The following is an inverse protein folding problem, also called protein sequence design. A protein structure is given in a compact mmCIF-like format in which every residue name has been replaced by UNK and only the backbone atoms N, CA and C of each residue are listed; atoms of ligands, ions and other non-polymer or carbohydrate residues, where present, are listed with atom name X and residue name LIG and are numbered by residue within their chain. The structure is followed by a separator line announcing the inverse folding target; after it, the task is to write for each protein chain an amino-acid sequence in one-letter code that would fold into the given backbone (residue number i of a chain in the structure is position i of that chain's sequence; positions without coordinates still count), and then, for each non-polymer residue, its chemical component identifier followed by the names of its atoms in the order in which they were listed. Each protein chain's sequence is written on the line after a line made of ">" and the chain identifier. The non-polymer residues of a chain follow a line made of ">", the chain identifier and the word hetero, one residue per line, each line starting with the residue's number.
data_IF_152441074651
#
_entry.id   IF_152441074651
#
_cell.length_a   1.000
_cell.length_b   1.000
_cell.length_c   1.000
_cell.angle_alpha   90.00
_cell.angle_beta   90.00
_cell.angle_gamma   90.00
#
_symmetry.space_group_name_H-M   'P 1'
#
loop_
_entity.id
_entity.type
_entity.pdbx_description
1 polymer ?
#
# COMPACT_ATOMS: atom_id res chain seq x y z
N UNK A 1 18.66 -4.43 -18.32
CA UNK A 1 17.57 -4.65 -17.58
C UNK A 1 17.14 -3.83 -16.18
N UNK A 2 15.89 -3.27 -16.15
CA UNK A 2 15.65 -2.79 -14.97
C UNK A 2 15.92 -3.51 -13.47
N UNK A 3 16.96 -3.43 -12.79
CA UNK A 3 16.82 -3.58 -11.73
C UNK A 3 16.33 -3.76 -10.52
N UNK A 4 15.83 -4.76 -9.63
CA UNK A 4 15.15 -4.98 -8.35
C UNK A 4 15.82 -5.44 -7.07
N UNK A 5 15.69 -4.93 -5.97
CA UNK A 5 16.11 -5.74 -5.02
C UNK A 5 15.04 -6.26 -4.20
N UNK A 6 15.12 -7.49 -3.41
CA UNK A 6 14.08 -7.47 -1.78
C UNK A 6 14.92 -7.36 -1.17
N UNK A 7 14.15 -6.62 -0.15
CA UNK A 7 14.51 -5.85 1.17
C UNK A 7 12.59 -6.09 2.45
N UNK A 8 13.15 -5.90 4.02
CA UNK A 8 12.47 -5.99 4.46
C UNK A 8 12.36 -4.22 4.82
N UNK A 9 11.03 -3.74 5.08
CA UNK A 9 11.03 -2.42 5.19
C UNK A 9 10.36 -2.12 6.04
N UNK A 10 10.67 -0.61 6.87
CA UNK A 10 9.72 -0.82 8.37
C UNK A 10 8.52 0.14 7.99
N UNK A 11 7.29 -0.29 8.41
CA UNK A 11 5.84 -0.34 8.45
C UNK A 11 5.78 1.38 7.95
N UNK A 12 6.77 2.14 9.18
CA UNK A 12 6.22 3.78 8.95
C UNK A 12 7.43 4.57 8.27
N UNK A 13 8.34 3.94 7.59
CA UNK A 13 8.76 3.95 6.26
C UNK A 13 8.48 4.11 5.03
N UNK A 14 7.02 3.91 4.92
CA UNK A 14 6.23 3.73 3.86
C UNK A 14 5.12 4.21 3.47
N UNK A 15 4.80 4.74 2.60
CA UNK A 15 4.12 6.05 1.99
C UNK A 15 3.27 5.70 1.42
N UNK A 16 1.87 5.68 1.43
CA UNK A 16 0.44 5.88 0.29
C UNK A 16 1.30 6.38 -0.88
N UNK A 17 0.93 5.90 -2.21
CA UNK A 17 1.05 6.34 -3.17
C UNK A 17 0.33 7.65 -3.79
N UNK A 18 0.64 9.04 -3.08
CA UNK A 18 0.36 9.78 -3.71
C UNK A 18 0.93 10.42 -5.17
N UNK A 19 0.41 10.31 -6.06
CA UNK A 19 0.33 11.00 -7.69
C UNK A 19 1.57 12.34 -7.73
N UNK A 20 1.70 12.97 -6.75
CA UNK A 20 2.93 13.69 -7.08
C UNK A 20 3.15 14.33 -5.39
N UNK A 21 4.81 13.52 -4.65
CA UNK A 21 5.10 13.65 -3.98
C UNK A 21 5.42 15.16 -3.65
N UNK A 22 5.87 16.29 -4.45
CA UNK A 22 6.20 17.47 -4.35
C UNK A 22 5.58 18.89 -3.84
N UNK A 23 4.67 18.13 -3.05
CA UNK A 23 3.55 19.44 -2.37
C UNK A 23 3.64 18.34 -0.84
N UNK A 24 3.10 18.94 0.03
CA UNK A 24 2.82 19.06 1.59
C UNK A 24 2.26 17.56 1.80
N UNK A 25 3.53 16.22 2.37
CA UNK A 25 3.63 14.80 1.66
C UNK A 25 2.31 14.53 3.31
N UNK A 26 2.11 15.01 3.97
CA UNK A 26 1.15 14.62 5.11
C UNK A 26 0.16 14.53 5.03
N UNK A 27 -0.56 15.85 4.84
CA UNK A 27 -1.89 16.04 4.44
C UNK A 27 -2.01 15.28 3.50
N UNK A 28 -1.49 14.81 2.31
CA UNK A 28 -1.81 14.04 1.15
C UNK A 28 -1.91 13.01 1.25
N UNK A 29 -1.20 12.30 2.40
CA UNK A 29 -1.47 10.95 3.25
C UNK A 29 -2.45 10.86 4.06
N UNK A 30 -3.16 11.68 4.23
CA UNK A 30 -4.44 11.36 4.90
C UNK A 30 -5.58 11.47 3.99
N UNK A 31 -5.53 12.97 3.06
CA UNK A 31 -5.50 12.22 1.64
C UNK A 31 -6.54 11.05 0.74
N UNK A 32 -5.33 10.86 0.42
CA UNK A 32 -4.66 9.23 0.39
C UNK A 32 -5.33 8.19 0.56
N UNK A 33 -5.49 8.28 1.63
CA UNK A 33 -5.86 7.20 3.04
C UNK A 33 -7.38 6.50 2.64
N UNK A 34 -8.47 8.16 3.03
CA UNK A 34 -9.54 8.59 3.06
C UNK A 34 -9.88 8.02 1.36
N UNK A 35 -9.27 8.35 0.60
CA UNK A 35 -9.65 7.94 -1.22
C UNK A 35 -9.46 6.23 -0.88
N UNK A 36 -8.79 5.74 -0.71
CA UNK A 36 -8.45 3.92 -0.70
C UNK A 36 -10.01 3.40 0.33
N UNK A 37 -10.32 4.06 1.10
CA UNK A 37 -11.34 3.82 2.52
C UNK A 37 -12.55 4.52 1.47
N UNK A 38 -12.88 5.21 0.80
CA UNK A 38 -14.06 5.80 0.27
C UNK A 38 -14.06 4.69 -0.95
N UNK A 39 -13.08 4.13 -1.55
CA UNK A 39 -13.06 3.26 -2.65
C UNK A 39 -13.50 1.62 -2.81
N UNK A 40 -12.60 1.62 -1.51
CA UNK A 40 -12.99 0.06 -0.95
C UNK A 40 -13.88 -0.27 0.07
N UNK A 41 -14.34 0.83 0.56
CA UNK A 41 -15.18 0.53 1.80
C UNK A 41 -15.21 -0.78 2.81
N UNK A 42 -15.98 -1.24 2.83
CA UNK A 42 -16.11 -2.50 3.75
C UNK A 42 -15.49 -3.53 3.21
N UNK A 43 -14.60 -3.87 2.22
CA UNK A 43 -13.78 -4.45 1.66
C UNK A 43 -12.14 -4.34 2.54
N UNK A 44 -11.74 -2.78 2.79
CA UNK A 44 -10.84 -2.70 3.48
C UNK A 44 -10.86 -3.40 4.79
N UNK A 45 -11.73 -3.01 5.65
CA UNK A 45 -12.38 -3.95 6.59
C UNK A 45 -12.13 -5.40 6.90
N UNK A 46 -12.28 -5.77 5.87
CA UNK A 46 -12.41 -7.22 5.36
C UNK A 46 -10.77 -8.22 5.21
N UNK A 47 -10.03 -7.09 4.32
CA UNK A 47 -8.75 -7.26 4.49
C UNK A 47 -7.90 -7.21 6.10
N UNK A 48 -8.17 -5.76 6.77
CA UNK A 48 -8.21 -5.70 8.60
C UNK A 48 -8.02 -6.84 8.84
N UNK A 49 -9.41 -7.31 9.10
CA UNK A 49 -9.36 -8.58 9.98
C UNK A 49 -8.83 -9.62 9.15
N UNK A 50 -8.66 -10.18 8.04
CA UNK A 50 -7.76 -11.14 7.12
C UNK A 50 -6.26 -10.98 8.10
N UNK A 51 -5.80 -9.80 8.09
CA UNK A 51 -4.31 -9.47 8.15
C UNK A 51 -4.33 -10.21 10.25
N UNK A 52 -4.78 -9.64 10.64
CA UNK A 52 -5.04 -9.68 12.31
C UNK A 52 -5.06 -11.08 12.35
N UNK A 53 -6.14 -11.99 11.37
CA UNK A 53 -6.36 -13.25 11.55
C UNK A 53 -5.38 -14.12 11.21
N UNK A 54 -4.65 -13.67 10.12
CA UNK A 54 -3.80 -15.26 9.54
C UNK A 54 -2.28 -14.03 8.97
N UNK A 55 -1.98 -12.92 9.54
CA UNK A 55 -0.75 -12.51 8.98
C UNK A 55 -1.01 -11.55 7.17
N UNK A 56 -0.21 -11.53 6.60
CA UNK A 56 0.33 -10.88 5.41
C UNK A 56 0.31 -12.47 4.61
N UNK A 57 -0.14 -12.30 3.13
CA UNK A 57 -0.39 -12.81 1.98
C UNK A 57 1.24 -12.48 1.67
N UNK A 58 2.27 -14.20 1.62
CA UNK A 58 3.45 -14.05 1.28
C UNK A 58 3.42 -14.17 -0.09
N UNK A 59 2.72 -14.37 -0.73
CA UNK A 59 2.58 -14.51 -2.37
C UNK A 59 3.11 -13.43 -3.14
N UNK A 60 1.90 -12.14 -2.41
CA UNK A 60 1.84 -10.72 -2.30
C UNK A 60 2.86 -9.52 -2.19
N UNK A 61 3.94 -9.95 -2.77
CA UNK A 61 4.88 -8.55 -2.32
C UNK A 61 4.58 -7.33 -3.01
N UNK A 62 4.97 -6.51 -1.86
CA UNK A 62 4.37 -4.82 -2.15
C UNK A 62 5.57 -4.41 -2.99
N UNK A 63 5.30 -3.61 -3.79
CA UNK A 63 6.04 -2.83 -5.36
C UNK A 63 6.38 -1.49 -4.53
N UNK A 64 7.60 -1.28 -4.31
CA UNK A 64 7.56 0.62 -3.75
C UNK A 64 8.12 0.65 -4.48
N UNK A 65 9.10 2.22 -4.50
CA UNK A 65 10.24 3.01 -5.07
C UNK A 65 10.92 3.94 -4.05
N UNK A 66 12.08 3.82 -3.87
CA UNK A 66 12.57 5.09 -2.82
C UNK A 66 11.66 6.67 -3.23
N UNK A 67 11.76 7.52 -2.59
CA UNK A 67 11.66 8.62 -2.53
C UNK A 67 13.37 9.37 -2.92
N UNK A 68 13.16 10.66 -3.30
CA UNK A 68 14.47 11.34 -3.69
C UNK A 68 15.12 12.20 -2.71
N UNK A 69 14.42 11.84 -1.73
CA UNK A 69 14.36 13.08 -0.82
C UNK A 69 15.56 11.95 0.44
N UNK A 70 16.23 12.72 1.55
CA UNK A 70 16.95 12.38 1.76
C UNK A 70 16.60 11.55 3.59
N UNK A 71 14.75 11.52 3.30
CA UNK A 71 14.08 10.72 4.41
C UNK A 71 14.16 9.58 4.50
N UNK A 72 14.99 8.80 3.51
CA UNK A 72 15.18 7.30 3.54
C UNK A 72 13.90 6.12 3.64
N UNK A 73 12.64 7.30 3.06
CA UNK A 73 11.08 6.49 2.86
C UNK A 73 11.09 6.02 1.51
N UNK A 74 9.88 5.11 1.29
CA UNK A 74 9.58 4.27 0.20
C UNK A 74 8.13 4.76 -0.18
N UNK A 75 7.84 4.77 -1.31
CA UNK A 75 6.42 5.32 -2.06
C UNK A 75 6.02 3.53 -2.28
N UNK A 76 4.70 3.17 -1.86
CA UNK A 76 4.09 2.19 -2.33
C UNK A 76 3.06 1.82 -3.85
N UNK A 77 3.90 1.51 -4.83
CA UNK A 77 3.35 1.55 -5.89
C UNK A 77 2.55 -0.02 -5.98
N UNK A 78 2.51 -0.60 -5.81
CA UNK A 78 1.79 -1.56 -5.47
C UNK A 78 1.69 -2.33 -3.93
N UNK A 79 0.54 -2.54 -3.77
CA UNK A 79 -0.38 -2.92 -1.99
C UNK A 79 -0.64 -2.17 -1.26
N UNK A 80 -0.76 -0.75 -1.96
CA UNK A 80 -1.88 0.71 -1.05
C UNK A 80 -2.87 0.13 -0.43
N UNK A 81 -3.47 -0.30 -0.30
CA UNK A 81 -4.86 -1.14 0.34
C UNK A 81 -4.12 -2.12 1.64
N UNK A 82 -3.01 -2.33 1.50
CA UNK A 82 -2.64 -3.61 2.31
C UNK A 82 -1.99 -2.22 3.24
N UNK A 83 -1.49 -1.61 2.82
CA UNK A 83 -0.23 -0.47 3.74
C UNK A 83 -1.56 0.18 4.37
N UNK A 84 -2.68 0.76 3.66
CA UNK A 84 -3.91 1.24 4.32
C UNK A 84 -4.15 0.54 5.27
N UNK A 85 -4.56 -0.67 5.23
CA UNK A 85 -5.54 -1.76 6.23
C UNK A 85 -4.28 -1.37 7.78
N UNK A 86 -2.78 -1.85 7.35
CA UNK A 86 -2.13 -1.94 8.25
C UNK A 86 -1.97 -0.32 9.00
N UNK A 87 -2.41 0.77 8.12
CA UNK A 87 -1.60 1.94 9.30
C UNK A 87 -3.53 1.61 10.24
N UNK A 88 -4.39 1.77 9.49
CA UNK A 88 -5.99 1.51 10.21
C UNK A 88 -5.69 1.15 11.44
N UNK A 89 -4.53 -0.38 11.37
CA UNK A 89 -4.58 -0.98 12.51
C UNK A 89 -3.52 -0.48 13.52
N UNK A 90 -2.84 -0.16 12.76
CA UNK A 90 -1.62 1.06 13.62
C UNK A 90 -2.45 2.18 14.41
N UNK A 91 -3.18 2.72 13.97
CA UNK A 91 -3.80 3.85 14.48
C UNK A 91 -5.21 4.08 13.63
N UNK A 92 -6.09 3.59 14.47
CA UNK A 92 -7.14 3.42 14.41
C UNK A 92 -8.45 4.64 14.11
N UNK A 93 -7.85 5.77 15.08
CA UNK A 93 -8.14 7.02 14.76
C UNK A 93 -8.40 7.22 13.40
N UNK A 94 -7.38 7.31 12.62
CA UNK A 94 -7.27 7.68 10.74
C UNK A 94 -8.44 6.66 10.44
N UNK A 95 -9.03 6.02 11.26
CA UNK A 95 -10.92 5.45 10.46
C UNK A 95 -11.66 6.88 10.38
N UNK A 96 -11.57 7.58 11.38
CA UNK A 96 -13.06 8.37 11.35
C UNK A 96 -12.85 9.68 9.85
N UNK A 97 -11.71 9.42 9.24
CA UNK A 97 -11.09 10.38 8.31
C UNK A 97 -12.30 9.92 7.10
N UNK A 98 -12.67 8.32 6.64
CA UNK A 98 -13.28 8.02 5.99
C UNK A 98 -14.27 7.46 6.13
N UNK A 99 -14.62 6.93 7.45
CA UNK A 99 -15.92 5.99 8.14
C UNK A 99 -16.61 6.14 9.00
N UNK A 100 -17.88 5.75 9.06
CA UNK A 100 -18.72 6.02 9.70
C UNK A 100 -18.11 5.58 11.45
N UNK A 101 -19.20 5.75 12.43
CA UNK A 101 -18.84 5.06 13.56
C UNK A 101 -18.48 4.05 14.16
N UNK A 102 -19.43 3.23 13.24
CA UNK A 102 -19.43 1.29 13.41
C UNK A 102 -18.17 1.12 12.69
N UNK A 103 -17.93 1.67 10.94
CA UNK A 103 -16.52 0.73 11.00
C UNK A 103 -15.57 1.45 11.64
N UNK A 104 -15.86 2.37 12.26
CA UNK A 104 -14.94 3.34 12.83
C UNK A 104 -14.93 1.77 14.47
N UNK A 105 -15.77 1.86 14.86
CA UNK A 105 -15.22 0.99 16.13
C UNK A 105 -15.05 -0.89 15.79
N UNK A 106 -15.07 -0.36 14.30
CA UNK A 106 -14.79 -1.90 14.20
C UNK A 106 -13.28 -2.21 14.14
N UNK A 107 -12.63 -1.16 13.37
CA UNK A 107 -11.23 -0.97 13.36
C UNK A 107 -10.51 -0.90 14.62
N UNK A 108 -11.25 -0.27 15.17
CA UNK A 108 -10.73 -0.25 17.36
C UNK A 108 -10.43 -1.53 17.49
N UNK A 109 -11.46 -2.64 17.20
CA UNK A 109 -11.45 -3.62 18.09
C UNK A 109 -10.32 -4.70 17.42
N UNK A 110 -10.23 -4.19 16.17
CA UNK A 110 -9.07 -5.34 15.20
C UNK A 110 -8.05 -4.28 15.57
N UNK A 111 -7.48 -3.20 15.93
CA UNK A 111 -6.16 -2.82 16.42
C UNK A 111 -6.11 -3.48 17.81
N UNK A 112 -6.71 -3.62 18.73
CA UNK A 112 -6.97 -4.01 20.05
C UNK A 112 -5.94 -5.46 20.10
N UNK A 113 -6.37 -6.46 18.66
CA UNK A 113 -5.61 -8.08 18.65
C UNK A 113 -4.49 -7.58 17.64
N UNK A 114 -4.22 -6.48 16.71
CA UNK A 114 -3.06 -6.52 15.71
C UNK A 114 -1.78 -6.12 16.98
N UNK A 115 -2.03 -5.27 18.08
CA UNK A 115 -0.97 -4.94 18.65
C UNK A 115 -0.35 -5.96 19.81
N UNK A 116 -1.09 -7.09 19.64
CA UNK A 116 -0.72 -8.48 20.51
C UNK A 116 0.43 -8.51 20.04
N UNK A 117 0.59 -8.86 18.57
CA UNK A 117 1.47 -9.08 17.38
C UNK A 117 1.26 -8.22 16.23
N UNK A 118 2.34 -6.95 16.37
CA UNK A 118 1.75 -6.23 15.07
C UNK A 118 3.07 -6.42 14.09
N UNK A 119 2.89 -6.01 12.46
CA UNK A 119 3.79 -6.44 11.79
C UNK A 119 4.07 -4.56 11.31
N UNK A 120 5.83 -5.12 11.55
CA UNK A 120 6.61 -3.83 11.85
C UNK A 120 7.57 -3.50 10.47
N UNK A 121 7.11 -4.77 9.49
CA UNK A 121 8.29 -4.54 8.55
C UNK A 121 7.43 -4.87 7.06
N UNK A 122 7.70 -5.15 6.14
CA UNK A 122 7.04 -5.58 4.88
C UNK A 122 8.03 -5.68 4.03
N UNK A 123 8.00 -7.11 3.52
CA UNK A 123 8.87 -8.06 2.43
C UNK A 123 8.42 -7.13 1.15
N UNK A 124 9.16 -5.78 0.76
CA UNK A 124 9.13 -4.83 -0.14
C UNK A 124 9.76 -5.59 -1.61
N UNK A 125 9.20 -5.63 -2.85
CA UNK A 125 10.22 -5.35 -3.92
C UNK A 125 10.75 -3.96 -3.95
N UNK A 126 12.09 -3.48 -4.26
CA UNK A 126 12.30 -1.96 -4.55
C UNK A 126 12.44 -1.93 -6.22
N UNK A 127 11.98 -1.08 -6.85
CA UNK A 127 12.90 -0.53 -7.88
C UNK A 127 13.47 0.63 -7.47
N UNK A 128 14.14 0.94 -8.45
CA UNK A 128 14.87 2.65 -8.87
C UNK A 128 13.97 3.68 -9.61
N UNK A 129 13.02 3.49 -10.57
CA UNK A 129 12.23 4.59 -10.84
C UNK A 129 10.96 3.53 -11.16
N UNK A 130 9.65 4.28 -10.81
CA UNK A 130 8.41 4.03 -11.14
C UNK A 130 8.15 3.41 -12.47
N UNK A 131 8.66 3.63 -13.56
CA UNK A 131 8.50 3.19 -15.12
C UNK A 131 9.00 1.81 -15.25
N UNK A 132 10.28 1.45 -14.23
CA UNK A 132 11.02 -0.07 -14.07
C UNK A 132 9.30 -1.20 -12.94
N UNK A 133 9.05 -0.30 -12.22
CA UNK A 133 7.96 -0.85 -12.12
C UNK A 133 6.71 -1.30 -12.38
N UNK A 134 6.43 -0.17 -13.12
CA UNK A 134 5.02 -0.59 -13.74
C UNK A 134 4.46 -1.60 -15.02
N UNK A 135 5.57 -2.16 -15.82
CA UNK A 135 5.66 -3.27 -16.49
C UNK A 135 5.32 -4.27 -15.44
N UNK A 136 5.66 -4.87 -14.44
CA UNK A 136 4.89 -5.76 -13.85
C UNK A 136 3.76 -5.37 -13.19
N UNK A 137 3.27 -3.95 -12.50
CA UNK A 137 2.43 -3.80 -11.77
C UNK A 137 0.76 -3.89 -13.37
N UNK A 138 1.52 -3.55 -14.47
CA UNK A 138 0.46 -3.87 -15.44
C UNK A 138 -0.27 -5.43 -15.84
N UNK A 139 1.35 -5.83 -15.63
CA UNK A 139 0.95 -7.14 -16.04
C UNK A 139 0.29 -8.07 -14.75
N UNK A 140 0.29 -7.79 -13.61
CA UNK A 140 -0.24 -8.23 -12.45
C UNK A 140 -1.64 -8.06 -12.90
N UNK A 141 -2.34 -6.79 -12.78
CA UNK A 141 -3.48 -6.20 -13.03
C UNK A 141 -4.62 -6.71 -14.38
N UNK A 142 -3.64 -6.67 -15.36
CA UNK A 142 -4.31 -6.79 -16.22
C UNK A 142 -3.98 -8.37 -17.33
N UNK A 143 -3.13 -9.15 -16.51
CA UNK A 143 -2.65 -10.28 -17.26
C UNK A 143 -2.41 -10.08 -18.50
N UNK A 144 -1.67 -11.74 -19.12
CA UNK A 144 -0.80 -11.36 -20.68
C UNK A 144 -1.78 -10.46 -21.78
N UNK A 145 -2.72 -10.38 -21.43
CA UNK A 145 -3.87 -10.48 -22.92
C UNK A 145 -3.70 -8.73 -23.47
N UNK A 146 -3.07 -7.70 -22.60
CA UNK A 146 -2.79 -6.48 -22.91
C UNK A 146 -1.70 -5.97 -22.98
N UNK A 147 -0.79 -6.85 -22.71
CA UNK A 147 0.66 -6.13 -23.61
C UNK A 147 1.18 -6.24 -24.61
N UNK A 148 0.57 -7.36 -25.13
CA UNK A 148 0.79 -7.69 -26.83
C UNK A 148 0.48 -6.75 -27.85
N UNK A 149 -0.86 -5.62 -27.28
CA UNK A 149 -1.04 -4.74 -27.98
C UNK A 149 -0.54 -3.62 -28.08
N UNK A 150 0.38 -3.37 -26.89
CA UNK A 150 0.70 -1.61 -26.83
C UNK A 150 2.17 -2.01 -27.60
N UNK A 151 2.84 -3.02 -27.23
CA UNK A 151 4.33 -3.42 -27.72
C UNK A 151 4.18 -3.51 -29.35
N UNK A 152 3.03 -3.45 -30.52
CA UNK A 152 2.81 -3.99 -31.67
C UNK A 152 3.04 -2.52 -32.12
N UNK A 153 2.40 -1.38 -31.31
CA UNK A 153 2.14 0.00 -32.09
C UNK A 153 3.11 0.73 -31.83
N UNK A 154 4.45 0.07 -30.93
CA UNK A 154 6.13 1.14 -30.56
C UNK A 154 6.88 0.05 -31.65
N UNK A 155 6.67 -0.49 -32.60
CA UNK A 155 7.22 -0.89 -33.52
C UNK A 155 7.40 -0.38 -35.11
#
# INVERSE_FOLDING_TARGET
>A
MATYTIQEIEVDKLLLDVRNPRHDILEKQNETLAEIMLNQRGKLLKLARDIVDFGINPSDLTIVIPIKDDSGKFIVLEGNRRLAAIQLLCDPTLAALGYDTKNTNAFKLHSERYKKSPIDKLRCVVFSQRDDANHWIELRHTGENEFERKNMQRK
#
